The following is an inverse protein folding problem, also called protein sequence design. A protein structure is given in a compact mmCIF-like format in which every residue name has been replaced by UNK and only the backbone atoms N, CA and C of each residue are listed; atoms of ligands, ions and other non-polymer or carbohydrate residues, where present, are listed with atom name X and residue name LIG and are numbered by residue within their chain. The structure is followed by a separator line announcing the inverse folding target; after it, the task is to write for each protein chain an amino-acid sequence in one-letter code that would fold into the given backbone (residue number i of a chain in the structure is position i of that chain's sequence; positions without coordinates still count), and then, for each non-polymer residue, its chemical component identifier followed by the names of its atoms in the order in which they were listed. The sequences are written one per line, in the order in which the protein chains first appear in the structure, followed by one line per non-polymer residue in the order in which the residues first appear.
data_IF_717331842449
#
_entry.id   IF_717331842449
#
_cell.length_a   1.000
_cell.length_b   1.000
_cell.length_c   1.000
_cell.angle_alpha   90.00
_cell.angle_beta   90.00
_cell.angle_gamma   90.00
#
_symmetry.space_group_name_H-M   'P 1'
#
loop_
_entity.id
_entity.type
_entity.pdbx_description
1 polymer ?
#
# COMPACT_ATOMS: atom_id res chain seq x y z
N UNK A 1 -3.31 -1.88 17.53
CA UNK A 1 -3.47 -2.59 16.29
C UNK A 1 -2.23 -2.51 15.71
N UNK A 2 -1.50 -4.07 15.02
CA UNK A 2 -0.58 -4.34 14.30
C UNK A 2 -0.72 -3.06 13.19
N UNK A 3 0.58 -3.15 12.61
CA UNK A 3 0.97 -1.92 11.73
C UNK A 3 0.11 -2.63 9.92
N UNK A 4 0.20 -3.86 10.25
CA UNK A 4 0.08 -4.90 8.52
C UNK A 4 -1.88 -4.71 8.77
N UNK A 5 -2.05 -4.57 9.68
CA UNK A 5 -4.05 -4.46 10.22
C UNK A 5 -4.20 -3.06 9.49
N UNK A 6 -3.42 -2.17 10.15
CA UNK A 6 -3.94 -0.63 9.53
C UNK A 6 -4.01 -0.95 8.48
N UNK A 7 -2.94 -1.32 7.58
CA UNK A 7 -2.45 -0.81 6.02
C UNK A 7 -3.32 -1.37 5.39
N UNK A 8 -4.36 -3.20 5.60
CA UNK A 8 -5.09 -3.83 4.99
C UNK A 8 -6.24 -2.67 5.07
N UNK A 9 -6.69 -1.84 6.14
CA UNK A 9 -7.84 -1.12 6.71
C UNK A 9 -7.94 0.53 5.33
N UNK A 10 -6.30 0.30 5.41
CA UNK A 10 -6.26 1.70 4.52
C UNK A 10 -6.35 1.54 2.78
N UNK A 11 -6.23 0.50 2.69
CA UNK A 11 -6.02 -0.30 1.32
C UNK A 11 -7.69 -0.43 0.75
N UNK A 12 -8.62 -0.88 1.58
CA UNK A 12 -10.00 -0.71 1.69
C UNK A 12 -10.80 -0.15 1.37
N UNK A 13 -10.11 1.15 1.79
CA UNK A 13 -11.01 2.44 1.90
C UNK A 13 -10.57 2.83 1.05
N UNK A 14 -9.20 3.19 0.57
CA UNK A 14 -8.40 4.08 -0.06
C UNK A 14 -7.95 3.36 -1.36
N UNK A 15 -7.68 2.76 -1.29
CA UNK A 15 -6.97 1.25 -2.60
C UNK A 15 -7.47 1.92 -3.74
N UNK A 16 -8.70 2.05 -3.98
CA UNK A 16 -9.01 2.95 -5.41
C UNK A 16 -8.46 4.18 -5.78
N UNK A 17 -7.91 4.85 -4.81
CA UNK A 17 -7.58 5.93 -5.32
C UNK A 17 -6.02 6.25 -5.01
N UNK A 18 -5.54 4.81 -5.27
CA UNK A 18 -4.16 4.93 -6.06
C UNK A 18 -4.07 4.14 -7.26
N UNK A 19 -2.86 4.55 -7.86
CA UNK A 19 -2.34 3.75 -9.35
C UNK A 19 -2.64 2.30 -9.07
N UNK A 20 -2.59 2.07 -10.42
CA UNK A 20 -2.67 0.68 -10.39
C UNK A 20 -1.38 -0.06 -10.07
N UNK A 21 -0.24 0.58 -10.02
CA UNK A 21 1.27 0.08 -9.58
C UNK A 21 1.41 0.25 -8.39
N UNK A 22 0.60 1.24 -7.36
CA UNK A 22 0.99 1.86 -6.07
C UNK A 22 -0.02 0.56 -5.86
N UNK A 23 -1.09 0.42 -5.91
CA UNK A 23 -1.92 -0.74 -5.35
C UNK A 23 -1.53 -2.07 -5.59
N UNK A 24 -1.01 -2.41 -6.71
CA UNK A 24 -0.29 -3.78 -6.84
C UNK A 24 0.52 -4.06 -6.00
N UNK A 25 2.30 -2.91 -5.95
CA UNK A 25 3.25 -3.13 -5.39
C UNK A 25 2.79 -3.31 -3.85
N UNK A 26 1.51 -2.69 -3.22
CA UNK A 26 1.13 -2.72 -1.79
C UNK A 26 0.51 -4.29 -1.58
N UNK A 27 -0.55 -4.85 -2.57
CA UNK A 27 -1.33 -5.75 -2.07
C UNK A 27 0.10 -6.80 -2.29
N UNK A 28 0.64 -6.85 -3.63
CA UNK A 28 1.80 -8.07 -3.35
C UNK A 28 2.34 -8.21 -2.56
N UNK A 29 2.78 -6.84 -1.53
CA UNK A 29 3.78 -6.74 -0.31
C UNK A 29 3.02 -7.26 0.73
N UNK A 30 1.60 -6.84 1.09
CA UNK A 30 0.40 -7.05 2.31
C UNK A 30 -0.04 -8.68 2.26
N UNK A 31 -0.53 -8.78 1.29
CA UNK A 31 -1.68 -10.01 0.94
C UNK A 31 -1.23 -11.39 0.54
N UNK A 32 0.27 -10.85 -0.24
CA UNK A 32 0.72 -11.84 -0.68
C UNK A 32 2.10 -12.53 -0.31
N UNK A 33 2.52 -11.81 0.92
CA UNK A 33 4.05 -11.44 1.73
C UNK A 33 5.30 -11.94 0.73
N UNK A 34 4.65 -11.36 -0.66
CA UNK A 34 6.26 -11.11 -1.55
C UNK A 34 7.06 -9.90 -0.99
N UNK A 35 8.61 -9.88 -0.77
CA UNK A 35 9.60 -9.00 -0.62
C UNK A 35 9.89 -8.37 -2.09
N UNK A 36 10.53 -7.13 -1.83
CA UNK A 36 10.78 -6.20 -2.72
C UNK A 36 11.47 -7.07 -3.70
N UNK A 37 11.82 -7.97 -4.20
CA UNK A 37 12.86 -8.67 -4.95
C UNK A 37 11.60 -9.47 -5.45
N UNK A 38 11.32 -10.44 -5.11
CA UNK A 38 10.08 -11.44 -5.94
C UNK A 38 9.12 -9.83 -6.69
N UNK A 39 8.24 -8.76 -6.01
CA UNK A 39 7.85 -8.11 -6.54
C UNK A 39 8.31 -7.28 -7.69
N UNK A 40 10.15 -7.25 -7.57
CA UNK A 40 10.65 -6.33 -8.93
C UNK A 40 10.90 -7.23 -9.89
N UNK A 41 11.10 -8.50 -9.66
CA UNK A 41 10.96 -9.67 -10.92
C UNK A 41 9.48 -9.37 -11.36
N UNK A 42 8.64 -9.72 -10.43
CA UNK A 42 7.19 -9.91 -11.10
C UNK A 42 6.61 -8.71 -11.98
N UNK A 43 7.06 -7.09 -11.50
CA UNK A 43 6.51 -6.07 -11.78
C UNK A 43 7.94 -5.49 -13.47
N UNK A 44 8.86 -6.39 -13.18
CA UNK A 44 9.90 -5.99 -14.30
C UNK A 44 10.59 -4.55 -14.07
N UNK A 45 10.60 -4.20 -12.72
CA UNK A 45 11.31 -3.46 -12.16
C UNK A 45 12.40 -3.68 -11.45
N UNK A 46 13.28 -2.12 -10.83
CA UNK A 46 14.47 -2.52 -9.96
C UNK A 46 13.18 -2.65 -8.54
N UNK A 47 14.23 -3.08 -7.83
CA UNK A 47 13.77 -3.20 -5.65
C UNK A 47 13.65 -1.80 -5.29
N UNK A 48 14.57 -1.12 -6.02
CA UNK A 48 14.66 0.34 -5.05
C UNK A 48 13.61 1.10 -6.04
N UNK A 49 12.98 0.53 -7.15
CA UNK A 49 11.34 1.50 -7.42
C UNK A 49 10.38 1.28 -6.98
N UNK A 50 10.61 -0.42 -6.95
CA UNK A 50 9.74 -0.99 -5.51
C UNK A 50 9.15 -0.33 -4.06
N UNK A 51 10.43 -0.65 -3.62
CA UNK A 51 10.50 0.30 -2.24
C UNK A 51 10.26 1.52 -2.61
N UNK A 52 10.42 2.74 -3.16
CA UNK A 52 10.01 4.02 -3.17
C UNK A 52 8.19 4.35 -3.98
N UNK A 53 8.09 2.70 -4.53
CA UNK A 53 6.29 2.74 -5.21
C UNK A 53 5.69 2.82 -3.05
N UNK A 54 6.09 1.22 -2.98
CA UNK A 54 5.43 1.26 -1.42
C UNK A 54 5.11 2.57 -0.29
N UNK A 55 6.32 2.98 -0.39
CA UNK A 55 6.88 4.40 0.36
C UNK A 55 5.65 5.34 0.05
N UNK A 56 5.50 6.16 -0.96
CA UNK A 56 4.49 6.58 -1.98
C UNK A 56 3.61 6.44 -1.64
N UNK A 57 2.90 4.96 -2.16
CA UNK A 57 1.53 4.56 -1.56
C UNK A 57 1.12 4.43 -0.48
N UNK A 58 1.91 4.23 0.86
CA UNK A 58 1.21 4.37 2.29
C UNK A 58 1.60 6.42 2.51
N UNK A 59 1.88 6.94 1.96
CA UNK A 59 2.15 8.23 2.62
C UNK A 59 0.79 9.13 1.90
N UNK A 60 0.51 8.68 0.73
CA UNK A 60 -1.28 8.63 -0.16
C UNK A 60 -1.80 8.26 0.84
N UNK A 61 -1.84 6.87 1.15
CA UNK A 61 -3.13 6.19 2.01
C UNK A 61 -3.48 7.19 3.06
N UNK A 62 -2.43 7.56 4.20
CA UNK A 62 -1.88 8.20 5.16
C UNK A 62 -2.35 9.13 5.03
N UNK A 63 -2.04 10.21 4.18
CA UNK A 63 -2.46 11.45 3.90
C UNK A 63 -4.08 11.66 3.80
N UNK A 64 -4.82 10.39 2.59
CA UNK A 64 -6.49 10.46 2.74
C UNK A 64 -6.93 10.62 4.08
N UNK A 65 -6.24 9.38 5.32
CA UNK A 65 -7.16 8.94 5.91
C UNK A 65 -6.77 10.51 7.10
N UNK A 66 -5.48 11.44 7.37
CA UNK A 66 -5.28 12.42 7.71
C UNK A 66 -6.45 13.29 7.34
N UNK A 67 -7.14 13.38 6.55
CA UNK A 67 -7.98 14.08 5.64
C UNK A 67 -9.42 13.98 5.63
N UNK A 68 -9.76 12.56 6.05
CA UNK A 68 -11.03 11.92 5.89
C UNK A 68 -11.47 11.35 6.98
N UNK A 69 -10.77 10.44 7.73
CA UNK A 69 -11.04 9.84 8.93
C UNK A 69 -11.67 8.94 8.94
N UNK A 70 -12.06 7.98 7.70
CA UNK A 70 -12.88 7.19 7.73
C UNK A 70 -12.68 5.50 8.20
N UNK A 71 -11.34 5.60 7.70
CA UNK A 71 -11.09 4.47 8.92
C UNK A 71 -10.88 4.78 10.47
N UNK A 72 -10.44 5.44 10.79
CA UNK A 72 -11.33 5.62 11.72
C UNK A 72 -12.63 5.55 12.62
N UNK A 73 -13.11 6.31 12.10
CA UNK A 73 -14.66 6.49 12.11
C UNK A 73 -15.76 5.05 11.96
N UNK A 74 -15.09 3.89 11.36
CA UNK A 74 -15.67 2.65 11.19
C UNK A 74 -15.05 2.02 12.17
N UNK A 75 -14.11 2.06 13.39
CA UNK A 75 -13.87 1.68 14.55
C UNK A 75 -14.76 2.25 15.56
#
# INVERSE_FOLDING_TARGET
MEERVLISLLLDFYGPLLTDKQRMSLQLHHEDDMSLGEIAEELGVSRQAVHDNLQRARHILNDYESKLHLVAQYK
#
